data_IF_054593376984
#
_entry.id   IF_054593376984
#
_cell.length_a   1.000
_cell.length_b   1.000
_cell.length_c   1.000
_cell.angle_alpha   90.00
_cell.angle_beta   90.00
_cell.angle_gamma   90.00
#
_symmetry.space_group_name_H-M   'P 1'
#
loop_
_entity.id
_entity.type
_entity.pdbx_description
1 polymer ?
#
# COMPACT_ATOMS: atom_id res chain seq x y z
N UNK A 1 9.38 -6.59 23.72
CA UNK A 1 9.20 -5.59 22.78
C UNK A 1 7.56 -6.16 22.17
N UNK A 2 6.79 -5.27 22.11
CA UNK A 2 5.78 -5.61 21.10
C UNK A 2 5.66 -4.56 20.05
N UNK A 3 5.35 -5.26 18.66
CA UNK A 3 4.71 -4.45 17.46
C UNK A 3 3.39 -4.65 16.72
N UNK A 4 2.91 -3.80 16.44
CA UNK A 4 1.65 -3.74 15.95
C UNK A 4 1.62 -4.08 14.77
N UNK A 5 0.41 -5.38 14.19
CA UNK A 5 0.28 -5.36 12.82
C UNK A 5 -1.48 -5.49 12.94
N UNK A 6 -2.15 -4.73 12.06
CA UNK A 6 -3.56 -4.49 11.45
C UNK A 6 -3.98 -6.48 11.53
N UNK A 7 -5.35 -6.79 11.86
CA UNK A 7 -5.84 -7.82 11.46
C UNK A 7 -5.29 -8.33 9.73
N UNK A 8 -4.95 -9.18 9.53
CA UNK A 8 -5.05 -9.21 7.93
C UNK A 8 -6.29 -9.36 6.89
N UNK A 9 -7.09 -9.84 7.96
CA UNK A 9 -8.50 -10.04 7.04
C UNK A 9 -8.97 -8.69 6.69
N UNK A 10 -8.78 -7.85 7.76
CA UNK A 10 -10.01 -6.50 7.83
C UNK A 10 -8.88 -5.46 7.49
N UNK A 11 -7.77 -5.49 7.20
CA UNK A 11 -6.88 -4.21 6.66
C UNK A 11 -5.72 -5.02 5.97
N UNK A 12 -5.52 -4.25 4.44
CA UNK A 12 -3.97 -4.64 3.76
C UNK A 12 -2.32 -4.41 4.10
N UNK A 13 -2.68 -3.13 5.34
CA UNK A 13 -1.61 -3.15 5.74
C UNK A 13 -1.05 -4.38 6.87
N UNK A 14 -2.64 -5.29 7.45
CA UNK A 14 -2.01 -6.46 8.38
C UNK A 14 -1.17 -7.53 7.32
N UNK A 15 -1.74 -8.01 6.69
CA UNK A 15 -1.13 -8.85 5.67
C UNK A 15 0.39 -8.29 4.68
N UNK A 16 0.15 -7.18 4.55
CA UNK A 16 1.50 -6.61 4.35
C UNK A 16 2.55 -6.46 5.48
N UNK A 17 2.25 -6.53 6.41
CA UNK A 17 3.21 -6.29 7.93
C UNK A 17 4.11 -7.40 7.86
N UNK A 18 2.94 -8.91 7.93
CA UNK A 18 3.50 -10.24 7.72
C UNK A 18 4.27 -10.72 6.61
N UNK A 19 3.58 -10.22 5.35
CA UNK A 19 4.60 -10.15 4.11
C UNK A 19 6.49 -9.59 4.26
N UNK A 20 6.34 -8.64 4.67
CA UNK A 20 7.42 -7.87 5.31
C UNK A 20 8.40 -8.57 6.07
N UNK A 21 7.56 -9.14 7.54
CA UNK A 21 8.97 -10.25 8.48
C UNK A 21 8.90 -11.67 7.26
N UNK A 22 7.94 -12.09 7.06
CA UNK A 22 8.51 -13.42 5.89
C UNK A 22 9.68 -12.40 4.95
N UNK A 23 9.32 -11.75 3.86
CA UNK A 23 10.97 -11.08 2.94
C UNK A 23 11.77 -10.88 3.77
N UNK A 24 12.07 -10.37 4.69
CA UNK A 24 13.15 -10.13 5.64
C UNK A 24 13.77 -11.18 6.35
N UNK A 25 12.89 -12.55 6.91
CA UNK A 25 13.28 -13.86 6.97
C UNK A 25 14.39 -14.41 5.87
N UNK A 26 13.86 -14.13 4.68
CA UNK A 26 14.25 -14.49 3.79
C UNK A 26 15.57 -14.24 3.18
N UNK A 27 15.58 -12.87 3.69
CA UNK A 27 16.96 -11.65 3.25
C UNK A 27 17.85 -12.05 4.20
N UNK A 28 17.44 -11.49 5.62
CA UNK A 28 18.42 -11.63 6.05
C UNK A 28 18.91 -13.17 7.19
N UNK A 29 17.80 -13.98 6.89
CA UNK A 29 18.08 -15.40 7.90
C UNK A 29 17.96 -16.17 7.28
N UNK A 30 18.14 -16.28 5.90
CA UNK A 30 17.44 -17.24 4.78
C UNK A 30 16.26 -18.35 5.47
N UNK A 31 15.33 -18.15 6.19
CA UNK A 31 14.35 -18.55 6.30
C UNK A 31 13.45 -17.78 6.55
N UNK A 32 12.32 -17.84 5.61
CA UNK A 32 11.29 -16.63 5.34
C UNK A 32 10.15 -17.01 7.01
N UNK A 33 10.12 -17.87 7.53
CA UNK A 33 9.74 -18.38 8.50
C UNK A 33 10.12 -17.54 9.82
N UNK A 34 11.73 -17.24 9.97
CA UNK A 34 12.17 -16.52 10.93
C UNK A 34 11.65 -15.55 11.87
N UNK A 35 11.44 -14.79 11.55
CA UNK A 35 10.88 -13.24 11.67
C UNK A 35 9.32 -13.98 12.25
N UNK A 36 8.42 -14.73 11.38
CA UNK A 36 7.36 -14.77 12.10
C UNK A 36 7.10 -15.70 13.00
N UNK A 37 8.12 -16.94 12.83
CA UNK A 37 7.47 -17.64 14.55
C UNK A 37 8.02 -16.88 15.77
N UNK A 38 9.38 -16.35 15.87
CA UNK A 38 9.84 -15.25 16.78
C UNK A 38 8.91 -14.04 17.16
N UNK A 39 7.83 -13.77 16.00
CA UNK A 39 6.91 -12.72 16.50
C UNK A 39 5.42 -13.39 17.39
N UNK A 40 5.43 -14.46 16.45
CA UNK A 40 4.04 -14.83 17.71
C UNK A 40 4.48 -16.09 18.40
N UNK A 41 5.52 -16.68 19.27
CA UNK A 41 6.01 -17.89 19.50
C UNK A 41 6.48 -16.42 21.23
N UNK A 42 7.32 -15.61 20.97
CA UNK A 42 7.17 -14.02 22.25
C UNK A 42 5.69 -13.69 22.32
N UNK A 43 4.66 -13.68 21.58
CA UNK A 43 3.60 -13.38 21.68
C UNK A 43 3.90 -11.62 21.53
N UNK A 44 4.32 -11.44 21.04
CA UNK A 44 4.91 -9.97 20.63
C UNK A 44 3.90 -9.04 19.54
N UNK A 45 3.29 -9.72 18.62
CA UNK A 45 2.14 -9.09 17.94
C UNK A 45 1.23 -8.56 18.97
N UNK A 46 0.26 -7.45 19.04
CA UNK A 46 -0.59 -6.44 19.18
C UNK A 46 -1.20 -6.33 17.93
N UNK A 47 -2.42 -6.66 18.02
CA UNK A 47 -3.40 -6.57 16.88
C UNK A 47 -5.01 -5.78 17.04
N UNK A 48 -5.31 -5.03 15.85
CA UNK A 48 -6.61 -4.40 15.75
C UNK A 48 -7.39 -4.17 14.82
N UNK A 49 -8.46 -4.01 14.11
CA UNK A 49 -9.01 -4.29 12.91
C UNK A 49 -8.12 -3.00 12.39
N UNK A 50 -8.14 -2.19 12.55
CA UNK A 50 -6.81 -1.21 11.44
C UNK A 50 -6.08 -1.18 12.23
N UNK A 51 -4.93 -0.18 11.54
CA UNK A 51 -3.55 0.13 11.59
C UNK A 51 -3.85 1.30 12.94
N UNK A 52 -4.74 1.72 12.23
CA UNK A 52 -4.95 3.44 12.93
C UNK A 52 -5.08 3.54 13.97
N UNK A 53 -6.08 2.39 14.82
CA UNK A 53 -5.88 2.32 16.00
C UNK A 53 -4.93 1.83 16.91
N UNK A 54 -4.02 1.00 15.87
CA UNK A 54 -2.79 1.10 17.15
C UNK A 54 -1.77 2.38 17.25
N UNK A 55 -2.51 3.02 16.54
CA UNK A 55 -1.60 4.64 16.62
C UNK A 55 -1.43 5.17 18.37
N UNK A 56 -2.62 4.86 19.15
CA UNK A 56 -3.05 5.18 20.49
C UNK A 56 -1.89 4.38 21.40
N UNK A 57 -1.25 2.69 21.14
CA UNK A 57 -1.07 2.32 21.74
C UNK A 57 0.34 2.78 21.63
N UNK A 58 0.84 2.76 20.11
CA UNK A 58 2.17 3.59 20.26
C UNK A 58 2.59 4.44 20.71
N UNK A 59 2.41 5.28 21.01
CA UNK A 59 2.08 6.78 21.43
C UNK A 59 2.00 6.55 23.13
N UNK A 60 1.22 5.88 23.66
CA UNK A 60 0.91 5.58 25.08
C UNK A 60 2.53 4.60 25.47
N UNK A 61 3.24 3.66 24.65
CA UNK A 61 3.84 2.88 24.60
C UNK A 61 3.49 1.80 24.93
N UNK A 62 2.39 0.84 24.79
CA UNK A 62 2.17 -0.21 24.86
C UNK A 62 2.46 -0.88 23.43
N UNK A 63 3.00 -0.40 22.73
CA UNK A 63 3.78 -0.90 21.81
C UNK A 63 4.77 -0.27 21.45
N UNK A 64 5.58 -0.62 20.57
CA UNK A 64 7.37 -0.21 20.62
C UNK A 64 7.08 0.09 18.88
N UNK A 65 6.56 -0.28 18.38
CA UNK A 65 6.69 -0.33 16.88
C UNK A 65 5.46 -0.69 16.01
N UNK A 66 5.12 -0.01 14.56
CA UNK A 66 3.92 -0.66 14.32
C UNK A 66 3.69 -0.48 12.56
N UNK A 67 3.63 -1.51 12.49
CA UNK A 67 3.71 -1.63 10.97
C UNK A 67 2.45 -0.62 10.29
N UNK A 68 3.02 0.32 9.51
CA UNK A 68 1.46 1.06 8.67
C UNK A 68 2.80 2.01 7.39
N UNK A 69 1.55 2.46 7.02
CA UNK A 69 2.58 3.15 5.24
C UNK A 69 2.94 4.25 6.15
N UNK A 70 3.67 5.12 5.24
CA UNK A 70 4.43 6.04 4.98
C UNK A 70 3.53 7.69 5.39
N UNK A 71 2.59 7.35 4.17
CA UNK A 71 2.12 8.20 4.06
C UNK A 71 0.78 8.94 5.69
N UNK A 72 0.20 7.78 6.31
CA UNK A 72 -0.47 7.71 7.22
C UNK A 72 0.74 8.07 8.74
N UNK A 73 2.23 7.08 8.93
CA UNK A 73 2.56 8.12 9.57
C UNK A 73 3.50 9.61 9.61
N UNK A 74 3.68 10.04 8.61
CA UNK A 74 3.67 11.30 8.04
C UNK A 74 2.09 12.08 8.07
N UNK A 75 1.07 11.51 8.03
CA UNK A 75 -0.30 12.58 8.60
C UNK A 75 -0.46 12.57 9.93
N UNK A 76 0.40 11.46 10.70
CA UNK A 76 0.01 11.66 12.21
C UNK A 76 0.97 11.76 12.71
N UNK A 77 2.00 12.60 12.32
CA UNK A 77 3.66 13.01 12.90
C UNK A 77 4.27 11.85 13.75
N UNK A 78 4.46 11.11 13.11
CA UNK A 78 5.20 9.56 13.83
C UNK A 78 6.37 9.72 13.51
N UNK A 79 7.29 9.30 14.21
CA UNK A 79 8.64 9.08 13.68
C UNK A 79 8.43 7.73 13.13
N UNK A 80 8.92 7.03 11.86
CA UNK A 80 9.13 5.85 11.16
C UNK A 80 10.45 5.52 10.50
N UNK A 81 11.00 4.34 10.67
CA UNK A 81 11.90 3.65 10.15
C UNK A 81 12.11 3.29 8.24
N UNK A 82 12.69 4.04 7.82
CA UNK A 82 12.54 3.55 6.36
C UNK A 82 12.99 2.03 6.28
N UNK A 83 12.43 0.91 5.61
CA UNK A 83 12.34 -0.31 5.46
C UNK A 83 13.22 -0.34 3.78
N UNK A 84 14.15 -0.75 3.54
CA UNK A 84 14.70 -1.36 2.51
C UNK A 84 13.76 -1.23 1.11
N UNK A 85 14.03 -0.89 -0.34
CA UNK A 85 12.81 -1.77 -0.94
C UNK A 85 12.59 -2.72 -1.47
N UNK A 86 13.97 -3.85 -1.04
CA UNK A 86 12.89 -5.37 -1.20
C UNK A 86 12.02 -5.48 0.14
N UNK A 87 12.21 -5.10 0.78
CA UNK A 87 10.97 -5.68 1.96
C UNK A 87 9.73 -4.58 2.43
N UNK A 88 9.54 -3.45 1.93
CA UNK A 88 8.38 -2.55 2.24
C UNK A 88 7.33 -2.04 0.85
N UNK A 89 7.68 -2.80 0.00
CA UNK A 89 6.38 -3.37 -1.07
C UNK A 89 6.05 -1.99 -2.00
N UNK A 90 7.41 -0.85 -2.10
CA UNK A 90 6.71 0.32 -2.17
C UNK A 90 7.68 0.02 -3.91
N UNK A 91 8.24 -0.78 -4.65
CA UNK A 91 9.07 -0.38 -6.14
C UNK A 91 8.10 -1.11 -6.97
N UNK A 92 8.05 -0.78 -7.69
CA UNK A 92 7.35 -1.56 -8.69
C UNK A 92 8.24 -2.29 -9.35
N UNK A 93 9.31 -1.97 -9.55
CA UNK A 93 10.52 -3.15 -9.90
C UNK A 93 10.69 -4.34 -9.44
N UNK A 94 10.16 -4.62 -8.25
CA UNK A 94 10.59 -5.74 -7.70
C UNK A 94 8.88 -6.46 -7.41
N UNK A 95 8.22 -5.99 -8.61
CA UNK A 95 6.88 -6.93 -8.38
C UNK A 95 7.11 -8.78 -8.54
N UNK A 96 8.08 -9.12 -9.48
CA UNK A 96 8.33 -10.49 -9.58
C UNK A 96 8.92 -10.99 -8.00
N UNK A 97 9.95 -10.18 -7.43
CA UNK A 97 10.53 -10.46 -6.08
C UNK A 97 8.73 -10.41 -5.03
N UNK A 98 8.43 -9.57 -4.96
CA UNK A 98 7.30 -9.84 -3.99
C UNK A 98 6.40 -10.71 -4.27
N UNK A 99 5.96 -11.27 -5.54
CA UNK A 99 4.93 -12.37 -5.78
C UNK A 99 5.32 -13.47 -5.49
N UNK A 100 6.79 -13.73 -4.95
CA UNK A 100 7.12 -15.01 -4.30
C UNK A 100 6.28 -15.54 -3.08
N UNK A 101 6.07 -14.42 -2.19
CA UNK A 101 5.89 -14.16 -0.83
C UNK A 101 4.43 -14.33 -0.99
N UNK A 102 3.63 -14.82 -0.10
CA UNK A 102 2.37 -14.84 0.02
C UNK A 102 1.52 -15.08 1.41
N UNK A 103 0.48 -14.49 1.67
CA UNK A 103 -0.48 -14.69 3.01
C UNK A 103 -1.44 -15.44 2.23
N UNK A 104 -1.95 -16.15 3.52
CA UNK A 104 -3.72 -16.65 3.60
C UNK A 104 -4.39 -16.04 4.19
N UNK A 105 -5.28 -15.12 4.19
CA UNK A 105 -6.68 -14.81 4.22
C UNK A 105 -7.82 -15.82 3.98
N UNK A 106 -9.17 -15.39 4.72
CA UNK A 106 -9.59 -15.89 4.81
C UNK A 106 -10.79 -15.86 3.38
N UNK A 107 -10.62 -15.11 2.46
CA UNK A 107 -10.96 -15.15 1.83
C UNK A 107 -9.75 -15.96 0.42
N UNK A 108 -8.72 -15.99 0.55
CA UNK A 108 -7.68 -16.72 -0.48
C UNK A 108 -6.43 -16.35 -0.01
N UNK A 109 -5.47 -16.98 -0.99
CA UNK A 109 -4.07 -16.62 -1.00
C UNK A 109 -4.13 -15.74 -1.71
N UNK A 110 -3.27 -14.68 -0.93
CA UNK A 110 -3.22 -13.24 -1.57
C UNK A 110 -1.22 -13.34 -1.70
N UNK A 111 -0.88 -12.87 -2.75
CA UNK A 111 0.74 -12.29 -2.94
C UNK A 111 1.07 -11.20 -2.74
N UNK A 112 2.87 -11.32 -2.18
CA UNK A 112 3.27 -9.92 -2.45
C UNK A 112 3.24 -9.02 -3.65
N UNK A 113 3.05 -7.83 -3.71
CA UNK A 113 2.40 -7.00 -4.91
C UNK A 113 3.40 -5.40 -4.12
N UNK A 114 3.55 -4.50 -5.44
CA UNK A 114 3.62 -2.85 -4.43
C UNK A 114 2.61 -2.77 -4.59
N UNK A 115 2.86 -1.95 -3.46
CA UNK A 115 1.70 -1.10 -3.15
C UNK A 115 1.37 0.40 -4.13
N UNK A 116 0.05 -0.23 -4.81
CA UNK A 116 -0.37 1.00 -5.59
C UNK A 116 -1.68 1.93 -5.04
N UNK A 117 -1.51 3.02 -5.22
CA UNK A 117 -3.13 3.74 -5.00
C UNK A 117 -4.01 3.89 -6.52
N UNK A 118 -5.11 3.52 -6.12
CA UNK A 118 -6.09 4.02 -7.66
C UNK A 118 -6.94 4.98 -6.97
N UNK A 119 -7.43 5.48 -8.24
CA UNK A 119 -8.53 6.49 -8.26
C UNK A 119 -9.32 5.74 -9.47
N UNK A 120 -10.92 5.59 -9.05
CA UNK A 120 -11.66 5.54 -10.60
C UNK A 120 -12.99 6.11 -10.04
N UNK A 121 -14.04 6.35 -10.88
CA UNK A 121 -14.99 7.20 -11.09
C UNK A 121 -16.14 5.97 -11.31
N UNK A 122 -17.45 6.02 -10.01
CA UNK A 122 -18.23 5.15 -10.25
C UNK A 122 -19.07 5.09 -11.48
N UNK A 123 -19.71 3.66 -11.65
CA UNK A 123 -20.42 3.57 -12.91
C UNK A 123 -21.82 4.63 -12.27
N UNK A 124 -22.42 4.87 -11.52
CA UNK A 124 -23.35 5.61 -10.89
C UNK A 124 -22.76 6.67 -10.60
N UNK A 125 -21.70 7.38 -11.17
CA UNK A 125 -21.25 8.64 -10.04
C UNK A 125 -22.68 9.50 -10.62
N UNK A 126 -23.50 10.39 -9.62
CA UNK A 126 -24.22 11.48 -10.07
C UNK A 126 -23.48 12.87 -11.38
N UNK A 127 -22.62 13.28 -10.99
CA UNK A 127 -22.41 14.07 -12.21
C UNK A 127 -20.83 13.62 -12.33
N UNK A 128 -20.51 12.84 -13.26
CA UNK A 128 -19.30 11.98 -13.98
C UNK A 128 -18.46 13.04 -14.56
N UNK A 129 -19.19 13.99 -15.14
CA UNK A 129 -18.24 14.85 -15.68
C UNK A 129 -17.23 15.45 -14.75
N UNK A 130 -17.74 15.71 -13.74
CA UNK A 130 -17.13 16.55 -12.43
C UNK A 130 -16.22 15.91 -11.96
N UNK A 131 -16.64 14.31 -11.76
CA UNK A 131 -15.41 13.17 -11.14
C UNK A 131 -14.93 13.41 -12.49
N UNK A 132 -14.51 13.17 -13.83
CA UNK A 132 -13.40 13.38 -14.10
C UNK A 132 -12.75 14.32 -14.41
N UNK A 133 -13.04 15.64 -14.27
CA UNK A 133 -12.54 16.36 -14.27
C UNK A 133 -11.66 16.89 -12.67
N UNK A 134 -11.55 16.20 -11.45
CA UNK A 134 -11.25 15.96 -10.18
C UNK A 134 -10.26 14.68 -10.84
N UNK A 135 -10.35 13.46 -11.28
CA UNK A 135 -9.14 12.40 -11.72
C UNK A 135 -8.14 13.10 -12.83
N UNK A 136 -8.68 14.09 -14.11
CA UNK A 136 -7.70 15.06 -14.59
C UNK A 136 -6.94 15.40 -13.32
N UNK A 137 -7.61 16.85 -12.22
CA UNK A 137 -6.73 17.63 -11.46
C UNK A 137 -5.57 17.11 -10.57
N UNK A 138 -6.30 15.61 -10.31
CA UNK A 138 -5.73 14.57 -9.42
C UNK A 138 -4.13 14.45 -9.63
N UNK A 139 -4.51 14.02 -11.28
CA UNK A 139 -3.34 13.62 -12.12
C UNK A 139 -2.21 14.85 -12.35
N UNK A 140 -2.67 15.78 -13.07
CA UNK A 140 -1.95 16.90 -13.13
C UNK A 140 -1.56 17.94 -11.68
N UNK A 141 -1.78 17.84 -10.71
CA UNK A 141 -1.04 17.86 -9.91
C UNK A 141 -0.61 17.22 -8.97
N UNK A 142 -0.31 15.75 -9.09
CA UNK A 142 -0.26 14.95 -8.24
C UNK A 142 1.43 14.72 -7.96
N UNK A 143 2.01 15.94 -8.02
CA UNK A 143 3.39 16.32 -7.21
C UNK A 143 2.82 16.45 -5.68
N UNK A 144 1.73 16.96 -5.29
CA UNK A 144 1.21 17.57 -4.17
C UNK A 144 1.72 16.34 -2.92
N UNK A 145 1.36 15.23 -3.26
CA UNK A 145 1.45 14.04 -3.26
C UNK A 145 2.27 12.95 -2.34
N UNK A 146 3.87 13.93 -2.36
CA UNK A 146 5.49 13.84 -2.21
C UNK A 146 5.46 14.47 -1.16
N UNK A 147 4.60 15.33 -0.84
CA UNK A 147 4.55 16.09 0.58
C UNK A 147 3.79 15.13 1.87
N UNK A 148 2.78 13.93 0.73
CA UNK A 148 1.86 13.38 1.86
C UNK A 148 3.12 12.20 2.05
N UNK A 149 4.40 12.01 1.34
CA UNK A 149 4.99 10.84 1.27
C UNK A 149 4.45 9.55 0.55
N UNK A 150 3.64 10.34 -0.46
CA UNK A 150 3.34 9.20 -1.33
C UNK A 150 4.43 9.55 -3.04
N UNK A 151 4.69 8.50 -3.38
CA UNK A 151 5.48 8.46 -4.24
C UNK A 151 4.66 8.28 -6.07
N UNK A 152 3.92 9.68 -6.78
CA UNK A 152 3.22 9.53 -7.92
C UNK A 152 3.54 8.73 -9.00
N UNK A 153 3.42 7.85 -9.83
CA UNK A 153 3.43 7.47 -10.81
C UNK A 153 3.72 8.50 -12.03
N UNK A 154 4.47 8.72 -12.74
CA UNK A 154 4.81 9.91 -14.15
C UNK A 154 5.67 9.05 -14.95
N UNK A 155 4.65 8.43 -16.24
CA UNK A 155 3.03 8.57 -16.32
C UNK A 155 2.26 8.13 -15.05
N UNK A 156 0.91 8.51 -15.11
CA UNK A 156 0.27 7.48 -14.23
C UNK A 156 -0.54 6.58 -15.26
N UNK A 157 -1.27 5.06 -14.87
CA UNK A 157 -1.33 3.86 -15.84
C UNK A 157 -2.82 3.82 -15.48
N UNK A 158 -3.54 4.03 -16.88
CA UNK A 158 -5.27 3.73 -17.12
C UNK A 158 -5.41 2.38 -17.26
N UNK A 159 -6.05 1.81 -16.53
CA UNK A 159 -7.15 0.83 -16.77
C UNK A 159 -8.41 0.93 -17.13
N UNK A 160 -9.01 0.07 -18.32
CA UNK A 160 -10.00 0.76 -18.63
C UNK A 160 -10.45 -0.61 -19.74
N UNK A 161 -12.05 -0.82 -19.52
CA UNK A 161 -12.62 -1.61 -20.83
C UNK A 161 -13.88 -1.05 -21.35
N UNK A 162 -14.22 0.41 -21.41
CA UNK A 162 -15.04 1.09 -21.86
C UNK A 162 -14.79 2.32 -22.50
N UNK A 163 -15.52 3.56 -23.10
CA UNK A 163 -15.15 4.49 -23.45
C UNK A 163 -14.45 5.42 -22.82
N UNK A 164 -13.31 5.96 -23.10
CA UNK A 164 -12.39 6.62 -22.23
C UNK A 164 -13.60 8.22 -22.24
N UNK A 165 -13.33 9.07 -21.28
CA UNK A 165 -13.92 10.23 -21.52
C UNK A 165 -12.48 11.10 -22.09
N UNK A 166 -13.22 12.07 -22.57
CA UNK A 166 -12.55 13.76 -23.02
C UNK A 166 -11.36 13.66 -22.40
N UNK A 167 -11.96 14.23 -21.48
CA UNK A 167 -11.15 14.66 -20.39
C UNK A 167 -9.69 13.76 -19.68
N UNK A 168 -10.31 12.35 -19.42
CA UNK A 168 -8.84 11.48 -19.69
C UNK A 168 -8.27 11.08 -20.89
N UNK A 169 -9.11 11.51 -21.79
CA UNK A 169 -8.21 11.01 -23.68
C UNK A 169 -7.22 12.15 -23.62
N UNK A 170 -7.88 13.15 -23.07
CA UNK A 170 -6.67 14.88 -23.61
C UNK A 170 -4.84 14.17 -22.41
N UNK A 171 -5.38 13.62 -20.87
CA UNK A 171 -4.10 13.27 -21.11
C UNK A 171 -3.12 12.08 -21.08
N UNK A 172 -3.99 10.89 -22.12
CA UNK A 172 -3.08 10.24 -23.42
C UNK A 172 -2.31 10.65 -24.08
N UNK A 173 -2.82 11.97 -24.83
CA UNK A 173 -2.30 12.95 -25.90
C UNK A 173 -0.86 13.41 -25.17
N UNK A 174 -0.99 14.05 -24.28
CA UNK A 174 -0.02 14.62 -23.67
C UNK A 174 1.16 13.80 -23.09
N UNK A 175 0.60 12.78 -22.72
CA UNK A 175 1.47 11.24 -22.25
C UNK A 175 1.90 11.39 -20.74
N UNK A 176 0.95 12.37 -20.06
CA UNK A 176 1.08 12.57 -18.47
C UNK A 176 -0.11 11.11 -17.90
N UNK A 177 -0.52 10.22 -19.13
CA UNK A 177 -1.02 9.15 -18.68
C UNK A 177 -0.74 7.75 -19.92
N UNK A 178 -0.53 6.44 -19.47
CA UNK A 178 -0.10 5.85 -20.59
C UNK A 178 -1.54 4.67 -20.18
N UNK A 179 -1.49 3.78 -20.95
CA UNK A 179 -2.41 2.44 -21.05
C UNK A 179 -2.11 1.56 -20.70
N UNK A 180 -2.63 0.85 -19.47
CA UNK A 180 -2.57 -0.28 -18.64
C UNK A 180 -2.78 -1.52 -19.35
N UNK A 181 -3.85 -1.51 -19.41
CA UNK A 181 -4.75 -2.46 -19.88
C UNK A 181 -6.34 -2.52 -20.13
N UNK A 182 -6.71 -3.83 -19.77
CA UNK A 182 -8.60 -4.19 -19.61
C UNK A 182 -8.68 -4.07 -17.84
N UNK A 183 -9.75 -3.86 -17.25
CA UNK A 183 -9.62 -4.36 -15.50
C UNK A 183 -10.14 -5.37 -15.68
#
# INVERSE_FOLDING_TARGET
>A
MKIGISNPNDDPAGFRGWLVLEMAGFLYANDTQYFVKRTLENRANVTASNAAQLVSPLLYGDIQFLFIYRSAAIAKHLNYIELPRHINLGDPSLSSFYSQFTYNLSTGVVHGSPVYLFLSVPSNAVDSAQAYNFVKFVIEHSSILQSYGLTPLKPAILFNDTHIPQQLASLLSTGEVIRGGAI
#
